data_IF_442744370378
#
_entry.id   IF_442744370378
#
_cell.length_a   1.000
_cell.length_b   1.000
_cell.length_c   1.000
_cell.angle_alpha   90.00
_cell.angle_beta   90.00
_cell.angle_gamma   90.00
#
_symmetry.space_group_name_H-M   'P 1'
#
loop_
_entity.id
_entity.type
_entity.pdbx_description
1 polymer ?
#
# COMPACT_ATOMS: atom_id res chain seq x y z
N UNK A 1 -12.62 -14.55 25.61
CA UNK A 1 -12.66 -13.03 25.13
C UNK A 1 -14.69 -13.70 24.77
N UNK A 2 -15.09 -12.41 25.04
CA UNK A 2 -16.59 -12.08 24.71
C UNK A 2 -17.09 -11.58 23.60
N UNK A 3 -16.11 -10.96 22.24
CA UNK A 3 -16.27 -10.54 20.89
C UNK A 3 -15.17 -10.95 20.11
N UNK A 4 -15.45 -10.68 18.96
CA UNK A 4 -14.23 -10.77 17.95
C UNK A 4 -14.77 -9.51 16.52
N UNK A 5 -13.95 -8.81 16.27
CA UNK A 5 -14.28 -8.11 15.29
C UNK A 5 -13.55 -8.67 13.49
N UNK A 6 -15.03 -9.21 13.16
CA UNK A 6 -14.49 -9.88 11.45
C UNK A 6 -14.70 -8.58 10.74
N UNK A 7 -13.33 -8.82 9.66
CA UNK A 7 -13.12 -7.46 8.75
C UNK A 7 -13.85 -8.48 7.36
N UNK A 8 -15.06 -7.76 6.68
CA UNK A 8 -15.44 -8.40 5.43
C UNK A 8 -15.09 -7.40 4.79
N UNK A 9 -14.64 -8.24 3.00
CA UNK A 9 -14.48 -7.47 2.01
C UNK A 9 -14.82 -8.38 0.57
N UNK A 10 -16.07 -7.51 -0.06
CA UNK A 10 -16.34 -7.84 -1.14
C UNK A 10 -15.64 -8.02 -2.14
N UNK A 11 -14.70 -8.98 -3.14
CA UNK A 11 -13.76 -9.79 -3.46
C UNK A 11 -14.40 -10.14 -5.25
N UNK A 12 -13.89 -9.66 -6.72
CA UNK A 12 -14.50 -10.62 -7.49
C UNK A 12 -13.71 -11.76 -7.22
N UNK A 13 -15.29 -12.78 -7.71
CA UNK A 13 -14.73 -14.55 -8.22
C UNK A 13 -13.45 -14.42 -8.92
N UNK A 14 -13.15 -15.68 -9.23
CA UNK A 14 -12.41 -16.40 -10.22
C UNK A 14 -12.91 -16.20 -11.40
N UNK A 15 -14.28 -16.25 -11.41
CA UNK A 15 -14.70 -16.77 -13.05
C UNK A 15 -15.32 -14.62 -13.36
N UNK A 16 -14.43 -13.44 -12.52
CA UNK A 16 -14.71 -12.62 -13.38
C UNK A 16 -15.66 -11.52 -13.32
N UNK A 17 -17.09 -12.55 -13.23
CA UNK A 17 -18.26 -12.52 -13.44
C UNK A 17 -18.92 -11.86 -12.04
N UNK A 18 -19.03 -12.78 -11.30
CA UNK A 18 -19.30 -12.75 -9.94
C UNK A 18 -18.51 -12.08 -8.63
N UNK A 19 -19.34 -12.10 -7.58
CA UNK A 19 -18.18 -11.48 -6.35
C UNK A 19 -19.20 -12.33 -5.43
N UNK A 20 -17.98 -12.29 -4.68
CA UNK A 20 -17.74 -12.95 -3.23
C UNK A 20 -17.47 -12.11 -1.90
N UNK A 21 -18.14 -12.89 -1.14
CA UNK A 21 -18.23 -12.17 0.12
C UNK A 21 -17.25 -12.70 1.00
N UNK A 22 -15.54 -12.24 1.11
CA UNK A 22 -14.25 -12.46 1.98
C UNK A 22 -14.53 -11.88 3.78
N UNK A 23 -14.03 -12.98 4.54
CA UNK A 23 -13.04 -12.29 5.71
C UNK A 23 -12.01 -12.41 5.79
N UNK A 24 -11.47 -11.22 5.56
CA UNK A 24 -10.42 -10.82 5.19
C UNK A 24 -8.77 -11.05 6.43
N UNK A 25 -9.88 -10.59 7.26
CA UNK A 25 -8.81 -10.73 9.18
C UNK A 25 -9.76 -10.37 10.01
N UNK A 26 -9.60 -11.03 11.25
CA UNK A 26 -10.34 -10.79 12.76
C UNK A 26 -9.29 -10.58 13.71
N UNK A 27 -9.92 -9.42 14.48
CA UNK A 27 -9.59 -8.07 15.39
C UNK A 27 -9.97 -8.59 16.68
N UNK A 28 -9.15 -8.65 18.03
CA UNK A 28 -9.20 -8.94 18.82
C UNK A 28 -10.11 -7.59 20.06
N UNK A 29 -10.49 -7.92 21.14
CA UNK A 29 -10.76 -6.51 21.79
C UNK A 29 -9.78 -5.54 22.03
N UNK A 30 -8.51 -6.00 22.21
CA UNK A 30 -6.70 -5.64 22.96
C UNK A 30 -6.44 -4.69 21.65
N UNK A 31 -6.87 -4.68 20.54
CA UNK A 31 -6.30 -4.13 19.35
C UNK A 31 -5.65 -4.72 18.50
N UNK A 32 -4.95 -6.25 18.01
CA UNK A 32 -4.49 -6.88 17.84
C UNK A 32 -5.26 -7.42 16.31
N UNK A 33 -4.67 -7.75 15.10
CA UNK A 33 -5.68 -8.09 14.46
C UNK A 33 -4.54 -8.99 13.39
N UNK A 34 -5.45 -10.41 13.07
CA UNK A 34 -5.25 -11.57 12.73
C UNK A 34 -5.44 -11.85 11.41
N UNK A 35 -4.70 -12.20 10.30
CA UNK A 35 -5.03 -12.87 8.93
C UNK A 35 -5.73 -14.18 8.54
N UNK A 36 -6.80 -14.12 7.57
CA UNK A 36 -6.77 -15.31 7.40
C UNK A 36 -6.22 -15.35 6.11
N UNK A 37 -5.87 -16.89 6.11
CA UNK A 37 -5.12 -17.17 4.87
C UNK A 37 -6.14 -17.24 3.93
N UNK A 38 -5.47 -17.03 2.39
CA UNK A 38 -6.73 -16.80 1.17
C UNK A 38 -7.50 -17.80 0.89
N UNK A 39 -6.88 -19.13 0.97
CA UNK A 39 -7.90 -20.07 1.06
C UNK A 39 -8.98 -20.40 2.01
N UNK A 40 -8.96 -19.63 2.73
CA UNK A 40 -10.16 -19.73 4.08
C UNK A 40 -11.15 -18.68 3.91
N UNK A 41 -10.84 -17.09 3.79
CA UNK A 41 -11.28 -16.39 3.77
C UNK A 41 -13.10 -16.43 2.91
N UNK A 42 -13.05 -17.30 2.05
CA UNK A 42 -14.34 -17.12 1.71
C UNK A 42 -15.71 -17.15 2.54
N UNK A 43 -16.31 -16.46 2.48
CA UNK A 43 -17.19 -16.33 3.57
C UNK A 43 -18.29 -17.62 3.73
N UNK A 44 -18.56 -18.28 2.89
CA UNK A 44 -18.98 -19.71 2.92
C UNK A 44 -18.48 -20.78 3.47
N UNK A 45 -17.03 -20.63 3.82
CA UNK A 45 -16.68 -21.49 4.39
C UNK A 45 -16.92 -21.34 6.00
N UNK A 46 -17.53 -20.03 6.53
CA UNK A 46 -17.65 -19.80 7.94
C UNK A 46 -18.97 -19.91 8.16
N UNK A 47 -19.26 -21.01 8.14
CA UNK A 47 -20.86 -21.69 7.95
C UNK A 47 -21.77 -21.10 9.08
N UNK A 48 -21.41 -21.36 10.71
CA UNK A 48 -21.52 -21.06 11.58
C UNK A 48 -21.92 -19.38 11.63
N UNK A 49 -20.78 -18.50 11.08
CA UNK A 49 -20.83 -17.43 10.90
C UNK A 49 -21.93 -16.25 10.22
N UNK A 50 -22.20 -17.10 8.97
CA UNK A 50 -23.38 -17.35 8.06
C UNK A 50 -24.72 -17.42 8.78
N UNK A 51 -24.56 -18.33 9.61
CA UNK A 51 -26.18 -18.10 10.14
C UNK A 51 -26.45 -16.73 10.94
N UNK A 52 -25.42 -16.48 11.97
CA UNK A 52 -25.70 -14.81 12.21
C UNK A 52 -26.69 -13.55 11.37
N UNK A 53 -27.56 -13.02 12.17
CA UNK A 53 -27.99 -11.85 11.80
C UNK A 53 -27.23 -10.82 11.46
N UNK A 54 -25.56 -10.75 12.07
CA UNK A 54 -25.18 -9.80 11.78
C UNK A 54 -24.40 -10.21 10.24
N UNK A 55 -24.24 -11.78 10.07
CA UNK A 55 -23.58 -11.64 8.68
C UNK A 55 -24.73 -11.03 7.33
N UNK A 56 -25.84 -11.51 7.96
CA UNK A 56 -27.19 -10.85 6.92
C UNK A 56 -27.63 -9.65 6.87
N UNK A 57 -26.87 -8.79 7.72
CA UNK A 57 -26.79 -6.73 7.91
C UNK A 57 -25.55 -6.81 7.06
N UNK A 58 -24.45 -7.69 7.25
CA UNK A 58 -23.16 -7.37 5.97
C UNK A 58 -23.53 -7.54 4.67
N UNK A 59 -24.49 -8.57 4.52
CA UNK A 59 -24.40 -9.05 3.04
C UNK A 59 -25.20 -7.50 2.26
N UNK A 60 -26.54 -7.26 3.38
CA UNK A 60 -27.25 -6.32 2.54
C UNK A 60 -26.77 -4.97 2.71
N UNK A 61 -25.53 -4.96 3.52
CA UNK A 61 -24.51 -3.25 3.61
C UNK A 61 -23.44 -3.50 2.40
N UNK A 62 -22.79 -4.32 2.26
CA UNK A 62 -21.88 -4.12 1.12
C UNK A 62 -22.41 -5.03 -0.28
N UNK A 63 -22.68 -4.39 -1.25
CA UNK A 63 -23.36 -4.76 -2.71
C UNK A 63 -22.47 -4.68 -3.88
N UNK A 64 -20.88 -4.11 -3.40
CA UNK A 64 -20.14 -3.62 -4.19
C UNK A 64 -19.33 -4.19 -4.30
N UNK A 65 -17.87 -4.56 -4.74
CA UNK A 65 -16.79 -4.72 -5.32
C UNK A 65 -16.03 -4.20 -4.42
N UNK A 66 -14.82 -4.63 -3.84
CA UNK A 66 -13.53 -3.46 -3.13
C UNK A 66 -14.28 -2.74 -2.23
N UNK A 67 -15.41 -2.76 -1.51
CA UNK A 67 -15.86 -2.19 -0.75
C UNK A 67 -15.87 -3.12 1.11
N UNK A 68 -15.66 -2.63 1.95
CA UNK A 68 -15.88 -3.61 3.17
C UNK A 68 -16.09 -3.17 4.52
N UNK A 69 -16.45 -3.85 5.17
CA UNK A 69 -16.74 -3.50 6.67
C UNK A 69 -15.80 -3.99 7.85
N UNK A 70 -15.82 -3.74 9.16
CA UNK A 70 -15.69 -4.34 10.18
C UNK A 70 -16.18 -4.29 11.17
N UNK A 71 -16.39 -5.33 11.99
CA UNK A 71 -18.26 -5.63 12.46
C UNK A 71 -17.59 -6.65 13.42
N UNK A 72 -17.97 -5.93 14.59
CA UNK A 72 -17.74 -6.88 16.19
C UNK A 72 -19.01 -7.48 16.46
N UNK A 73 -18.92 -9.10 16.40
CA UNK A 73 -19.78 -10.05 16.69
C UNK A 73 -19.19 -11.15 18.26
N UNK A 74 -20.49 -10.52 18.35
CA UNK A 74 -20.22 -11.35 19.96
C UNK A 74 -20.63 -13.11 20.38
N UNK A 75 -19.05 -13.55 20.70
CA UNK A 75 -19.11 -15.36 20.32
C UNK A 75 -20.24 -15.85 21.07
N UNK A 76 -21.14 -16.64 19.92
CA UNK A 76 -21.63 -17.48 21.22
C UNK A 76 -21.03 -18.89 21.47
N UNK A 77 -21.33 -20.16 21.83
CA UNK A 77 -20.26 -21.10 22.22
C UNK A 77 -20.34 -21.82 20.78
N UNK A 78 -20.91 -21.78 19.65
CA UNK A 78 -20.30 -22.53 18.56
C UNK A 78 -19.05 -21.73 18.00
N UNK A 79 -19.49 -20.32 18.02
CA UNK A 79 -18.69 -19.49 17.62
C UNK A 79 -16.98 -19.52 18.06
N UNK A 80 -16.85 -19.37 19.30
CA UNK A 80 -16.02 -19.56 20.58
C UNK A 80 -15.00 -21.09 19.75
N UNK A 81 -15.79 -21.77 19.89
CA UNK A 81 -15.20 -23.37 19.40
C UNK A 81 -14.65 -23.61 17.84
N UNK A 82 -14.82 -22.94 17.26
CA UNK A 82 -14.77 -22.16 15.82
C UNK A 82 -13.11 -21.88 15.73
N UNK A 83 -13.54 -20.35 16.65
CA UNK A 83 -12.06 -19.72 16.21
C UNK A 83 -11.15 -19.26 17.06
N UNK A 84 -11.48 -19.53 18.42
CA UNK A 84 -10.50 -19.76 19.76
C UNK A 84 -10.35 -21.27 20.23
N UNK A 85 -9.12 -21.66 20.32
CA UNK A 85 -9.25 -22.79 21.07
C UNK A 85 -9.04 -22.55 22.91
N UNK A 86 -8.82 -23.11 23.47
CA UNK A 86 -8.82 -23.50 25.23
C UNK A 86 -7.58 -22.23 25.96
N UNK A 87 -7.20 -21.97 25.19
CA UNK A 87 -6.04 -20.85 25.63
C UNK A 87 -6.55 -19.49 25.07
N UNK A 88 -8.12 -19.25 24.29
CA UNK A 88 -8.31 -18.18 23.72
C UNK A 88 -7.44 -17.70 22.67
N UNK A 89 -6.63 -18.39 22.00
CA UNK A 89 -5.52 -18.15 21.17
C UNK A 89 -6.50 -18.47 19.70
N UNK A 90 -6.09 -17.53 18.33
CA UNK A 90 -7.09 -17.41 17.38
C UNK A 90 -6.72 -18.52 16.65
N UNK A 91 -7.60 -19.43 15.45
CA UNK A 91 -7.05 -20.40 14.93
C UNK A 91 -8.34 -19.97 14.12
N UNK A 92 -8.20 -21.50 12.70
CA UNK A 92 -9.33 -21.67 11.82
C UNK A 92 -9.20 -23.28 11.39
N UNK A 93 -9.44 -23.94 11.35
CA UNK A 93 -9.80 -25.08 10.06
C UNK A 93 -7.93 -25.90 10.94
N UNK A 94 -7.55 -25.97 11.80
CA UNK A 94 -6.45 -25.98 12.44
C UNK A 94 -4.96 -26.01 12.69
N UNK A 95 -5.24 -24.30 11.93
CA UNK A 95 -4.39 -23.20 11.74
C UNK A 95 -4.24 -22.03 13.14
N UNK A 96 -3.02 -21.38 13.40
CA UNK A 96 -3.17 -20.62 14.33
C UNK A 96 -2.90 -19.59 13.32
N UNK A 97 -4.04 -18.14 13.40
CA UNK A 97 -3.79 -17.31 12.58
C UNK A 97 -2.00 -16.02 12.86
N UNK A 98 -2.63 -15.54 11.60
CA UNK A 98 -0.81 -14.86 11.99
C UNK A 98 -1.41 -13.49 12.36
N UNK A 99 -0.42 -13.24 13.24
CA UNK A 99 -0.79 -11.68 14.38
C UNK A 99 -0.30 -10.68 13.21
N UNK A 100 -1.10 -10.00 12.61
CA UNK A 100 -0.43 -8.41 11.37
C UNK A 100 0.44 -7.70 12.39
N UNK A 101 1.60 -7.64 12.34
CA UNK A 101 2.16 -6.74 13.05
C UNK A 101 2.87 -5.30 11.71
N UNK A 102 2.92 -4.32 12.50
CA UNK A 102 3.40 -3.11 12.04
C UNK A 102 4.50 -3.11 11.20
N UNK A 103 5.36 -4.48 10.79
CA UNK A 103 6.04 -4.90 9.75
C UNK A 103 5.48 -5.56 8.51
N UNK A 104 4.15 -5.94 8.56
CA UNK A 104 3.65 -6.70 8.12
C UNK A 104 2.27 -6.25 7.03
N UNK A 105 2.49 -5.01 6.96
CA UNK A 105 0.97 -4.17 6.15
C UNK A 105 1.98 -4.20 4.22
N UNK A 106 1.74 -5.02 3.59
CA UNK A 106 1.45 -5.39 2.44
C UNK A 106 0.71 -4.66 1.91
N UNK A 107 0.34 -3.59 0.99
CA UNK A 107 -1.12 -3.30 0.53
C UNK A 107 -0.88 -4.12 -0.90
N UNK A 108 -2.31 -4.88 -0.79
CA UNK A 108 -2.86 -5.46 -2.11
C UNK A 108 -3.38 -4.05 -3.05
N UNK A 109 -2.84 -4.91 -4.94
CA UNK A 109 -2.46 -4.20 -5.50
C UNK A 109 -3.70 -2.68 -6.57
N UNK A 110 -4.32 -2.56 -5.64
CA UNK A 110 -5.41 -1.35 -6.44
C UNK A 110 -5.70 -0.14 -4.92
N UNK A 111 -5.01 0.18 -4.08
CA UNK A 111 -4.73 0.87 -3.16
C UNK A 111 -3.27 1.60 -2.69
N UNK A 112 -2.67 1.66 -3.92
CA UNK A 112 -1.00 2.06 -3.57
C UNK A 112 -0.74 3.39 -3.45
N UNK A 113 -1.55 4.32 -4.64
CA UNK A 113 -0.84 5.57 -5.01
C UNK A 113 -1.24 6.43 -3.70
N UNK A 114 -2.65 6.20 -2.96
CA UNK A 114 -3.28 6.58 -1.98
C UNK A 114 -2.35 6.43 -0.79
N UNK A 115 -2.53 5.31 -0.38
CA UNK A 115 -1.41 4.62 0.89
C UNK A 115 -0.07 4.94 0.87
N UNK A 116 0.57 5.09 -0.05
CA UNK A 116 1.99 5.11 -0.44
C UNK A 116 2.35 6.58 0.06
N UNK A 117 1.57 7.55 -0.46
CA UNK A 117 1.42 8.37 -0.34
C UNK A 117 0.82 9.62 1.29
N UNK A 118 0.48 8.38 2.11
CA UNK A 118 -0.04 8.49 3.68
C UNK A 118 1.25 8.14 4.53
N UNK A 119 1.76 6.58 3.85
CA UNK A 119 2.69 6.10 4.31
C UNK A 119 3.83 7.03 4.50
N UNK A 120 4.16 7.82 3.19
CA UNK A 120 5.36 8.76 2.67
C UNK A 120 5.10 10.11 4.08
N UNK A 121 3.98 10.70 4.09
CA UNK A 121 3.46 11.70 4.73
C UNK A 121 3.68 11.20 6.59
N UNK A 122 3.36 10.07 6.70
CA UNK A 122 3.61 9.61 8.32
C UNK A 122 5.15 9.33 8.58
N UNK A 123 5.90 8.45 7.11
CA UNK A 123 7.39 8.57 7.61
C UNK A 123 8.10 10.39 7.92
N UNK A 124 7.23 11.14 7.13
CA UNK A 124 8.18 12.97 7.57
C UNK A 124 7.39 13.37 8.47
N UNK A 125 6.67 12.54 9.15
CA UNK A 125 5.80 13.25 10.88
C UNK A 125 7.11 13.89 11.59
N UNK A 126 7.42 14.86 11.12
CA UNK A 126 8.16 15.63 12.26
C UNK A 126 7.57 17.03 11.55
N UNK A 127 6.99 18.16 12.48
CA UNK A 127 6.38 19.33 12.70
C UNK A 127 7.48 20.13 11.38
N UNK A 128 8.70 19.87 11.60
CA UNK A 128 9.56 21.20 10.31
C UNK A 128 9.49 20.41 9.34
N UNK A 129 9.46 18.86 9.28
CA UNK A 129 9.53 18.27 7.64
C UNK A 129 8.10 18.39 7.26
N UNK A 130 6.94 18.49 7.78
CA UNK A 130 5.62 19.16 7.37
C UNK A 130 5.66 20.17 6.57
N UNK A 131 6.45 21.57 7.35
CA UNK A 131 6.11 22.59 6.73
C UNK A 131 6.55 22.92 5.73
N UNK A 132 7.94 21.99 5.45
CA UNK A 132 9.08 22.10 4.44
C UNK A 132 8.42 21.16 3.46
N UNK A 133 7.79 20.09 3.38
CA UNK A 133 6.96 19.71 1.80
C UNK A 133 6.10 20.28 1.81
N UNK A 134 5.39 21.15 2.29
CA UNK A 134 4.29 22.29 2.30
C UNK A 134 5.08 23.21 0.94
N UNK A 135 6.26 23.66 1.50
CA UNK A 135 7.16 24.59 0.62
C UNK A 135 7.55 24.13 -0.38
N UNK A 136 7.76 22.76 -0.54
CA UNK A 136 8.56 21.67 -1.81
C UNK A 136 7.36 21.95 -2.88
N UNK A 137 6.21 21.51 -2.60
CA UNK A 137 4.90 21.64 -3.01
C UNK A 137 4.47 23.01 -4.26
N UNK A 138 4.86 23.87 -3.04
CA UNK A 138 4.61 25.33 -3.67
C UNK A 138 5.57 25.87 -4.71
N UNK A 139 7.25 25.42 -4.30
CA UNK A 139 7.99 25.69 -5.44
C UNK A 139 7.98 24.24 -6.48
N UNK A 140 7.71 23.30 -6.14
CA UNK A 140 7.54 22.76 -7.73
C UNK A 140 6.17 22.95 -8.64
N UNK A 141 5.51 24.20 -8.46
CA UNK A 141 4.29 24.55 -9.36
C UNK A 141 5.49 25.79 -10.22
N UNK A 142 6.45 26.20 -9.47
CA UNK A 142 7.15 26.81 -10.51
C UNK A 142 8.04 26.26 -11.36
N UNK A 143 8.42 25.10 -11.60
CA UNK A 143 9.14 24.43 -12.42
C UNK A 143 8.29 24.28 -13.49
N UNK A 144 9.68 24.19 -14.52
CA UNK A 144 9.11 24.44 -16.28
C UNK A 144 9.42 23.12 -16.75
N UNK A 145 9.05 21.98 -16.22
CA UNK A 145 9.54 20.48 -16.82
C UNK A 145 7.87 19.64 -16.66
N UNK A 146 8.00 18.58 -17.78
CA UNK A 146 7.41 17.70 -17.87
C UNK A 146 7.12 16.77 -16.60
N UNK A 147 6.01 16.37 -15.97
CA UNK A 147 6.57 14.86 -15.54
C UNK A 147 7.01 13.98 -16.48
N UNK A 148 7.96 13.12 -15.90
CA UNK A 148 8.03 11.54 -16.25
C UNK A 148 7.31 11.08 -16.41
N UNK A 149 6.95 10.07 -17.35
CA UNK A 149 5.75 9.00 -17.79
C UNK A 149 6.66 7.59 -17.91
N UNK A 150 8.27 7.91 -18.33
CA UNK A 150 8.92 6.43 -18.86
C UNK A 150 8.51 6.51 -20.69
N UNK A 151 7.84 7.32 -21.42
CA UNK A 151 8.18 7.41 -22.07
C UNK A 151 7.80 8.62 -23.64
N UNK A 152 7.79 9.88 -23.09
CA UNK A 152 8.34 10.92 -23.79
C UNK A 152 9.71 11.52 -23.81
N UNK A 153 10.69 10.79 -22.89
CA UNK A 153 11.64 11.27 -23.03
C UNK A 153 13.00 10.33 -22.58
N UNK A 154 14.13 10.27 -22.83
CA UNK A 154 15.42 9.68 -22.35
C UNK A 154 15.47 9.86 -20.94
N UNK A 155 15.79 8.86 -19.92
CA UNK A 155 15.78 8.95 -18.63
C UNK A 155 16.80 10.09 -18.22
N UNK A 156 18.02 10.14 -18.87
CA UNK A 156 19.19 10.76 -18.78
C UNK A 156 18.75 12.28 -19.23
N UNK A 157 18.02 12.62 -20.14
CA UNK A 157 17.92 13.88 -20.63
C UNK A 157 17.52 14.72 -19.39
N UNK A 158 15.69 13.70 -19.27
CA UNK A 158 14.71 14.02 -18.38
C UNK A 158 15.40 14.94 -17.09
N UNK A 159 16.34 13.83 -16.29
CA UNK A 159 16.86 14.27 -15.26
C UNK A 159 17.98 15.50 -15.37
N UNK A 160 18.69 15.31 -16.17
CA UNK A 160 19.70 16.92 -16.51
C UNK A 160 18.74 17.97 -16.46
N UNK A 161 17.53 17.95 -16.98
CA UNK A 161 16.33 19.02 -17.27
C UNK A 161 15.61 19.35 -15.61
N UNK A 162 15.65 18.39 -14.92
CA UNK A 162 14.98 18.16 -13.50
C UNK A 162 15.86 19.07 -12.69
N UNK A 163 17.21 18.38 -12.63
CA UNK A 163 18.14 19.32 -12.17
C UNK A 163 18.69 20.51 -12.29
N UNK A 164 18.68 21.10 -13.26
CA UNK A 164 18.92 22.41 -13.56
C UNK A 164 17.26 22.92 -12.82
N UNK A 165 16.36 22.54 -13.13
CA UNK A 165 14.83 23.35 -12.28
C UNK A 165 15.29 22.96 -10.88
N UNK A 166 16.11 21.93 -10.18
CA UNK A 166 16.21 22.20 -9.14
C UNK A 166 17.25 23.41 -8.95
N UNK A 167 17.98 23.60 -9.56
CA UNK A 167 19.29 24.78 -9.37
C UNK A 167 18.40 26.05 -9.60
N UNK A 168 17.62 26.48 -10.54
CA UNK A 168 17.13 27.70 -10.75
C UNK A 168 16.11 27.56 -9.68
N UNK A 169 15.10 26.87 -8.68
CA UNK A 169 14.51 27.29 -8.13
C UNK A 169 15.32 27.12 -6.32
N UNK A 170 16.36 27.18 -6.45
CA UNK A 170 17.60 27.17 -5.10
C UNK A 170 17.04 25.90 -4.85
N UNK A 171 17.49 24.83 -4.83
CA UNK A 171 16.90 23.53 -4.59
C UNK A 171 18.59 22.65 -3.79
N UNK A 172 19.66 23.70 -2.90
CA UNK A 172 20.76 23.97 -3.27
C UNK A 172 21.21 22.10 -2.04
N UNK A 173 20.19 21.65 -1.69
CA UNK A 173 20.16 20.26 -0.64
C UNK A 173 20.25 19.05 -1.33
N UNK A 174 20.75 18.06 -1.41
CA UNK A 174 20.24 16.64 -2.10
C UNK A 174 19.35 15.94 -2.23
N UNK A 175 19.12 15.81 -0.45
CA UNK A 175 17.82 15.52 0.41
C UNK A 175 16.52 16.09 -0.37
N UNK A 176 16.51 17.55 -0.72
CA UNK A 176 15.52 18.24 -0.73
C UNK A 176 15.35 17.81 -2.43
N UNK A 177 16.40 17.57 -3.47
CA UNK A 177 16.17 17.04 -4.72
C UNK A 177 15.26 15.48 -4.67
N UNK A 178 15.77 15.15 -4.06
CA UNK A 178 15.45 13.67 -3.73
C UNK A 178 13.67 13.89 -3.54
N UNK A 179 12.91 14.69 -2.05
CA UNK A 179 11.75 14.74 -1.75
C UNK A 179 10.59 15.48 -3.05
N UNK A 180 11.38 16.53 -3.82
CA UNK A 180 10.37 17.11 -4.73
C UNK A 180 10.92 16.19 -5.83
N UNK A 181 11.34 15.02 -6.26
CA UNK A 181 11.50 14.50 -7.23
C UNK A 181 9.89 13.89 -7.74
N UNK A 182 9.45 13.26 -6.20
CA UNK A 182 8.14 12.68 -6.33
C UNK A 182 6.95 13.51 -6.76
N UNK A 183 6.98 15.04 -7.09
CA UNK A 183 6.20 15.82 -7.82
C UNK A 183 6.27 15.72 -9.28
N UNK A 184 7.27 15.09 -9.93
CA UNK A 184 7.64 15.22 -11.12
C UNK A 184 7.68 13.54 -11.76
N UNK A 185 6.94 12.57 -11.42
CA UNK A 185 7.00 11.57 -11.55
C UNK A 185 5.48 11.23 -11.74
N UNK A 186 5.22 10.33 -12.77
CA UNK A 186 3.28 9.68 -12.97
C UNK A 186 4.20 7.75 -13.73
N UNK A 187 2.76 7.36 -13.60
CA UNK A 187 2.58 6.08 -14.24
C UNK A 187 3.69 5.42 -13.32
N UNK A 188 4.50 4.24 -14.05
CA UNK A 188 5.39 3.08 -12.99
C UNK A 188 6.63 4.01 -12.53
N UNK A 189 7.10 5.19 -13.23
CA UNK A 189 7.99 6.27 -12.32
C UNK A 189 7.84 6.64 -10.68
N UNK A 190 6.95 7.28 -10.83
CA UNK A 190 5.93 7.07 -9.02
C UNK A 190 6.38 5.99 -8.18
N UNK A 191 5.89 4.74 -8.64
CA UNK A 191 6.31 3.37 -8.20
C UNK A 191 7.48 2.77 -7.29
N UNK A 192 8.41 3.10 -8.57
CA UNK A 192 9.90 3.20 -8.40
C UNK A 192 10.33 4.04 -7.61
N UNK A 193 10.24 5.15 -7.87
CA UNK A 193 10.34 6.24 -6.43
C UNK A 193 9.74 5.78 -4.89
N UNK A 194 8.92 5.33 -5.00
CA UNK A 194 8.15 4.48 -3.58
C UNK A 194 9.47 3.48 -3.20
N UNK A 195 9.38 2.23 -4.33
CA UNK A 195 10.00 1.55 -3.88
C UNK A 195 11.90 2.27 -3.50
N UNK A 196 12.17 3.13 -4.17
CA UNK A 196 13.83 3.87 -3.61
C UNK A 196 13.74 4.25 -2.73
N UNK A 197 12.46 5.18 -1.96
CA UNK A 197 12.59 5.56 -0.76
C UNK A 197 12.88 4.04 0.25
N UNK A 198 12.39 3.16 0.23
CA UNK A 198 12.47 2.26 1.06
C UNK A 198 13.51 1.23 0.85
N UNK A 199 14.44 1.50 -0.14
CA UNK A 199 15.64 0.60 -0.25
C UNK A 199 16.66 1.46 -0.39
N UNK A 200 16.50 2.95 -0.27
CA UNK A 200 17.80 3.99 0.02
C UNK A 200 17.49 4.88 1.13
N UNK A 201 16.55 4.89 1.44
CA UNK A 201 15.76 6.29 2.73
C UNK A 201 16.09 7.47 1.97
N UNK A 202 15.48 8.45 2.69
CA UNK A 202 15.57 9.87 2.02
C UNK A 202 16.97 10.83 2.13
N UNK A 203 17.96 10.11 3.08
CA UNK A 203 18.86 10.41 3.21
C UNK A 203 20.39 9.70 2.40
N UNK A 204 20.07 8.63 1.33
CA UNK A 204 21.02 8.46 0.75
C UNK A 204 21.59 9.37 -0.49
N UNK A 205 22.58 9.11 -1.04
CA UNK A 205 23.41 10.61 -1.72
C UNK A 205 22.37 10.64 -3.18
N UNK A 206 22.17 11.88 -3.71
CA UNK A 206 21.63 12.01 -5.15
C UNK A 206 21.99 11.43 -6.18
N UNK A 207 23.19 11.03 -6.08
CA UNK A 207 24.19 10.54 -6.99
C UNK A 207 23.70 8.76 -7.13
N UNK A 208 23.14 8.12 -6.13
CA UNK A 208 22.70 6.97 -6.39
C UNK A 208 21.43 6.47 -6.90
N UNK A 209 20.35 7.76 -6.42
CA UNK A 209 19.09 8.04 -6.99
C UNK A 209 19.60 8.12 -8.10
N UNK A 210 20.38 9.21 -8.93
CA UNK A 210 20.13 9.54 -10.61
C UNK A 210 20.66 7.90 -11.52
N UNK A 211 21.88 7.17 -10.64
CA UNK A 211 22.77 6.13 -11.48
C UNK A 211 21.32 5.08 -11.23
N UNK A 212 20.20 4.65 -10.68
CA UNK A 212 19.84 3.89 -10.41
C UNK A 212 18.46 4.25 -11.40
N UNK A 213 18.06 5.24 -11.13
CA UNK A 213 16.96 6.26 -12.21
C UNK A 213 17.29 6.00 -13.44
N UNK A 214 18.36 6.29 -13.84
CA UNK A 214 18.96 5.85 -15.52
C UNK A 214 18.97 4.16 -15.68
N UNK A 215 19.62 3.47 -14.96
CA UNK A 215 19.30 2.00 -15.04
C UNK A 215 18.18 1.89 -15.28
N UNK A 216 17.07 2.40 -14.38
CA UNK A 216 15.97 1.63 -14.40
C UNK A 216 15.00 2.47 -16.04
N UNK A 217 15.09 3.28 -15.99
CA UNK A 217 14.17 4.14 -17.06
C UNK A 217 15.21 4.69 -18.58
N UNK A 218 16.34 4.57 -18.18
CA UNK A 218 17.00 4.68 -19.45
C UNK A 218 17.30 3.62 -20.65
N UNK A 219 17.35 4.20 -21.74
CA UNK A 219 17.24 3.59 -22.99
C UNK A 219 18.53 2.86 -22.63
N UNK A 220 17.83 0.88 -22.70
CA UNK A 220 18.99 -0.30 -23.40
C UNK A 220 19.10 0.15 -24.53
N UNK A 221 19.80 0.93 -25.25
CA UNK A 221 20.12 0.55 -26.78
C UNK A 221 20.70 -0.38 -26.91
N UNK A 222 20.11 -1.68 -27.33
CA UNK A 222 21.02 -2.63 -27.97
C UNK A 222 22.48 -2.32 -28.29
N UNK A 223 23.27 -2.99 -27.68
CA UNK A 223 24.23 -3.30 -28.07
C UNK A 223 24.55 -3.96 -29.50
N UNK A 224 24.60 -3.38 -31.03
CA UNK A 224 24.94 -3.87 -31.63
C UNK A 224 25.72 -4.87 -32.24
N UNK A 225 26.14 -5.71 -31.50
CA UNK A 225 26.96 -7.00 -31.61
C UNK A 225 27.64 -6.56 -33.15
N UNK A 226 28.13 -5.76 -33.43
CA UNK A 226 29.19 -6.16 -35.00
C UNK A 226 29.99 -7.13 -35.34
N UNK A 227 29.41 -8.52 -35.78
CA UNK A 227 30.25 -9.58 -36.00
C UNK A 227 31.16 -9.24 -36.99
#
# INVERSE_FOLDING_TARGET
MEKLRFDFKMVGAQDGKTNMMCITSIGTPDGKTFLLPDEFQPANLHKELCKTQVYARIKNSIKKRNKSRKVWITLTEELSKIYLDEDENLYFENQYLEELTESDSEPTSDVQVDTIQKLLEKLMENKEQKSEIQNLSKIAKYFMIEKFDGKNINANQWLSEFEKECERCLILEEKKNIEILKFFLEMASIDWYSCMILKFAVESDWEDWKNNFCETFGSKGWYIIYK
#
